data_IF_425837018296
#
_entry.id   IF_425837018296
#
_cell.length_a   1.000
_cell.length_b   1.000
_cell.length_c   1.000
_cell.angle_alpha   90.00
_cell.angle_beta   90.00
_cell.angle_gamma   90.00
#
_symmetry.space_group_name_H-M   'P 1'
#
loop_
_entity.id
_entity.type
_entity.pdbx_description
1 polymer ?
#
# COMPACT_ATOMS: atom_id res chain seq x y z
N UNK A 1 -6.67 -5.55 -14.67
CA UNK A 1 -5.78 -3.97 -14.46
C UNK A 1 -6.94 -3.49 -16.81
N UNK A 2 -6.66 -4.41 -17.45
CA UNK A 2 -6.92 -4.22 -18.79
C UNK A 2 -7.90 -3.43 -19.23
N UNK A 3 -8.86 -3.47 -18.51
CA UNK A 3 -10.55 -2.79 -18.69
C UNK A 3 -11.14 -1.83 -17.74
N UNK A 4 -10.74 -1.76 -17.15
CA UNK A 4 -10.91 -0.56 -15.80
C UNK A 4 -10.17 0.87 -15.93
N UNK A 5 -10.67 1.84 -17.00
CA UNK A 5 -10.22 3.16 -17.18
C UNK A 5 -10.40 3.96 -15.42
N UNK A 6 -9.67 3.97 -14.41
CA UNK A 6 -9.57 3.91 -13.12
C UNK A 6 -8.59 5.62 -13.97
N UNK A 7 -8.96 6.38 -13.10
CA UNK A 7 -8.14 7.38 -13.51
C UNK A 7 -6.59 7.71 -12.48
N UNK A 8 -5.52 8.33 -13.04
CA UNK A 8 -4.22 7.70 -12.08
C UNK A 8 -4.76 8.12 -10.70
N UNK A 9 -5.04 9.62 -11.09
CA UNK A 9 -5.15 9.71 -9.35
C UNK A 9 -6.32 9.14 -7.97
N UNK A 10 -7.08 8.76 -8.71
CA UNK A 10 -7.79 7.39 -7.88
C UNK A 10 -7.05 6.61 -7.66
N UNK A 11 -5.99 5.83 -8.42
CA UNK A 11 -5.97 4.67 -8.28
C UNK A 11 -4.28 5.21 -7.27
N UNK A 12 -3.94 6.26 -7.29
CA UNK A 12 -2.76 6.91 -6.57
C UNK A 12 -3.80 7.01 -5.26
N UNK A 13 -4.23 7.31 -4.64
CA UNK A 13 -5.12 7.35 -3.50
C UNK A 13 -5.76 6.15 -2.82
N UNK A 14 -6.51 5.10 -3.91
CA UNK A 14 -6.77 3.77 -3.27
C UNK A 14 -5.54 3.32 -2.44
N UNK A 15 -4.48 3.01 -3.54
CA UNK A 15 -2.95 2.85 -3.04
C UNK A 15 -2.93 3.46 -1.54
N UNK A 16 -2.76 4.25 -1.44
CA UNK A 16 -2.37 5.73 0.18
C UNK A 16 -3.33 5.26 1.05
N UNK A 17 -4.78 4.79 0.80
CA UNK A 17 -6.00 4.19 1.89
C UNK A 17 -5.54 3.31 2.01
N UNK A 18 -5.27 2.16 1.26
CA UNK A 18 -5.07 1.04 1.35
C UNK A 18 -3.62 0.20 2.41
N UNK A 19 -2.97 1.49 2.03
CA UNK A 19 -1.80 1.72 3.14
C UNK A 19 -1.86 2.17 4.37
N UNK A 20 -2.58 3.21 4.41
CA UNK A 20 -2.74 3.62 5.76
C UNK A 20 -3.79 2.64 6.63
N UNK A 21 -4.82 1.84 5.92
CA UNK A 21 -5.49 0.95 6.50
C UNK A 21 -4.39 -0.46 7.16
N UNK A 22 -3.47 -0.66 6.16
CA UNK A 22 -2.88 -2.24 6.82
C UNK A 22 -2.09 -1.25 7.96
N UNK A 23 -1.66 -0.02 7.58
CA UNK A 23 -0.16 0.15 8.93
C UNK A 23 -0.98 0.90 10.23
N UNK A 24 -2.32 0.12 10.11
CA UNK A 24 -3.17 0.53 11.22
C UNK A 24 -3.11 1.86 12.04
N UNK A 25 -2.90 3.17 10.75
CA UNK A 25 -2.82 4.36 11.05
C UNK A 25 -4.17 4.85 11.92
N UNK A 26 -3.84 5.52 13.19
CA UNK A 26 -4.99 6.43 13.83
C UNK A 26 -5.51 7.60 12.82
N UNK A 27 -6.86 8.02 12.73
CA UNK A 27 -7.57 8.98 12.03
C UNK A 27 -7.88 8.70 10.34
N UNK A 28 -8.10 7.62 10.11
CA UNK A 28 -8.44 6.79 8.87
C UNK A 28 -9.63 7.96 8.52
N UNK A 29 -10.65 8.18 9.11
CA UNK A 29 -11.37 9.16 8.54
C UNK A 29 -11.38 10.61 7.94
N UNK A 30 -10.15 10.85 8.90
CA UNK A 30 -9.77 12.43 8.23
C UNK A 30 -8.87 12.42 7.02
N UNK A 31 -8.44 11.01 6.59
CA UNK A 31 -7.82 11.16 5.22
C UNK A 31 -8.73 10.98 4.21
N UNK A 32 -9.44 9.92 4.76
CA UNK A 32 -10.74 9.67 3.20
C UNK A 32 -11.33 10.65 3.37
N UNK A 33 -11.84 12.26 3.86
CA UNK A 33 -12.03 13.39 3.32
C UNK A 33 -11.15 13.99 2.71
N UNK A 34 -10.16 13.92 2.87
CA UNK A 34 -9.04 14.59 2.50
C UNK A 34 -8.66 14.46 0.82
N UNK A 35 -8.63 13.19 1.21
CA UNK A 35 -8.40 12.66 -0.25
C UNK A 35 -9.69 12.23 -1.06
N UNK A 36 -10.84 12.65 -0.44
CA UNK A 36 -12.28 12.71 -1.41
C UNK A 36 -11.60 14.50 -2.11
N UNK A 37 -11.38 15.05 -1.21
CA UNK A 37 -11.61 16.71 -1.46
C UNK A 37 -10.15 17.12 -2.67
N UNK A 38 -9.24 16.24 -2.00
CA UNK A 38 -7.94 16.54 -3.47
C UNK A 38 -8.35 16.28 -4.67
N UNK A 39 -9.00 14.95 -5.06
CA UNK A 39 -8.98 14.08 -5.96
C UNK A 39 -10.16 14.40 -6.62
N UNK A 40 -11.34 14.97 -6.16
CA UNK A 40 -12.88 15.34 -6.47
C UNK A 40 -13.10 13.45 -7.46
N UNK A 41 -12.71 12.59 -6.18
CA UNK A 41 -13.46 11.11 -6.62
C UNK A 41 -14.26 11.15 -6.19
N UNK A 42 -15.16 10.55 -6.85
CA UNK A 42 -16.79 9.45 -6.17
C UNK A 42 -15.95 8.45 -4.80
N UNK A 43 -16.23 8.82 -3.36
CA UNK A 43 -15.83 7.43 -2.75
C UNK A 43 -16.69 6.58 -2.87
N UNK A 44 -17.25 6.12 -3.70
CA UNK A 44 -17.68 4.59 -4.26
C UNK A 44 -16.47 4.21 -5.23
N UNK A 45 -16.23 4.26 -5.97
CA UNK A 45 -14.93 4.53 -6.70
C UNK A 45 -13.69 4.30 -6.17
N UNK A 46 -13.28 5.25 -5.02
CA UNK A 46 -12.10 5.13 -4.30
C UNK A 46 -12.31 3.66 -3.58
N UNK A 47 -13.81 3.52 -2.60
CA UNK A 47 -13.49 2.48 -2.50
C UNK A 47 -13.65 1.09 -2.98
N UNK A 48 -13.64 0.87 -4.32
CA UNK A 48 -13.83 0.00 -5.35
C UNK A 48 -11.96 -0.46 -5.38
N UNK A 49 -11.77 0.82 -6.21
CA UNK A 49 -10.27 0.90 -6.97
C UNK A 49 -9.56 0.23 -5.50
N UNK A 50 -9.72 0.62 -3.61
CA UNK A 50 -8.80 -0.18 -2.68
C UNK A 50 -9.45 -1.25 -2.74
N UNK A 51 -10.26 -1.84 -2.57
CA UNK A 51 -10.46 -3.35 -2.50
C UNK A 51 -9.94 -3.64 -3.78
N UNK A 52 -10.06 -3.62 -4.88
CA UNK A 52 -9.64 -4.08 -6.16
C UNK A 52 -7.56 -4.41 -6.13
N UNK A 53 -7.12 -3.19 -5.14
CA UNK A 53 -5.47 -3.37 -4.97
C UNK A 53 -5.47 -4.38 -3.79
N UNK A 54 -6.60 -4.38 -2.75
CA UNK A 54 -6.24 -5.34 -1.44
C UNK A 54 -6.02 -6.74 -2.00
N UNK A 55 -7.20 -6.99 -2.94
CA UNK A 55 -7.24 -8.20 -3.41
C UNK A 55 -6.48 -8.59 -4.66
N UNK A 56 -5.54 -7.59 -5.38
CA UNK A 56 -4.36 -7.96 -6.03
C UNK A 56 -3.23 -7.89 -5.55
N UNK A 57 -2.74 -7.34 -3.94
CA UNK A 57 -1.70 -7.24 -3.39
C UNK A 57 -2.30 -9.29 -2.39
N UNK A 58 -3.09 -9.46 -2.26
CA UNK A 58 -3.63 -10.24 -1.80
C UNK A 58 -3.41 -11.96 -2.43
N UNK A 59 -3.34 -11.71 -3.80
CA UNK A 59 -2.69 -12.65 -4.90
C UNK A 59 -1.34 -12.43 -5.23
N UNK A 60 -1.06 -11.58 -5.13
CA UNK A 60 0.18 -11.17 -4.95
C UNK A 60 1.08 -12.50 -4.10
N UNK A 61 1.14 -11.97 -2.62
CA UNK A 61 1.45 -12.83 -1.72
C UNK A 61 1.03 -14.07 -1.75
N UNK A 62 -0.04 -14.89 -1.98
CA UNK A 62 0.15 -16.19 -2.13
C UNK A 62 0.96 -16.69 -3.53
N UNK A 63 1.43 -16.12 -4.51
CA UNK A 63 1.84 -16.17 -5.82
C UNK A 63 3.61 -16.01 -5.67
N UNK A 64 4.33 -15.41 -4.44
CA UNK A 64 5.20 -14.96 -4.10
C UNK A 64 5.63 -16.71 -3.11
N UNK A 65 6.40 -17.56 -4.15
CA UNK A 65 7.62 -17.90 -3.43
C UNK A 65 8.43 -17.20 -2.34
N UNK A 66 8.70 -16.93 -0.95
CA UNK A 66 9.28 -16.33 -0.36
C UNK A 66 10.21 -15.90 -0.74
N UNK A 67 10.65 -15.09 -1.43
CA UNK A 67 11.71 -14.65 -1.79
C UNK A 67 12.05 -13.74 -0.53
N UNK A 68 13.76 -14.02 -0.02
CA UNK A 68 14.30 -13.98 0.62
C UNK A 68 14.04 -12.05 0.48
N UNK A 69 12.88 -11.45 1.13
CA UNK A 69 12.65 -10.00 1.49
C UNK A 69 14.25 -9.89 2.13
N UNK A 70 15.05 -8.97 2.19
CA UNK A 70 16.90 -8.69 2.57
C UNK A 70 15.98 -7.60 3.05
N UNK A 71 15.94 -8.04 4.57
CA UNK A 71 15.76 -7.08 5.92
C UNK A 71 17.22 -6.77 6.03
N UNK A 72 17.93 -5.47 5.74
CA UNK A 72 18.55 -4.91 6.20
C UNK A 72 17.70 -4.13 7.05
N UNK A 73 17.66 -5.10 8.48
CA UNK A 73 17.53 -4.17 9.80
C UNK A 73 18.85 -3.47 10.04
N UNK A 74 18.49 -1.94 9.36
CA UNK A 74 20.02 -1.03 9.92
C UNK A 74 19.72 -0.72 11.17
N UNK A 75 20.96 -1.40 11.83
CA UNK A 75 21.00 -1.34 13.62
C UNK A 75 21.07 -0.24 13.76
N UNK A 76 19.66 0.31 15.42
CA UNK A 76 19.51 1.21 15.59
C UNK A 76 20.47 2.03 16.11
N UNK A 77 21.45 1.61 16.09
CA UNK A 77 22.85 1.69 17.36
C UNK A 77 23.80 1.61 15.78
N UNK A 78 24.64 2.44 15.70
CA UNK A 78 25.95 3.23 15.01
C UNK A 78 27.22 2.16 14.87
N UNK A 79 27.55 2.28 13.88
CA UNK A 79 28.99 1.38 13.69
C UNK A 79 28.89 -0.18 13.14
N UNK A 80 29.43 -0.20 11.47
CA UNK A 80 29.65 -1.14 11.03
C UNK A 80 28.27 -2.23 10.57
N UNK A 81 28.08 -1.57 9.44
CA UNK A 81 27.36 -2.38 8.28
C UNK A 81 28.00 -4.06 8.19
N UNK A 82 27.44 -4.87 8.33
CA UNK A 82 27.42 -6.31 8.45
C UNK A 82 26.12 -7.11 8.04
N UNK A 83 25.68 -6.71 6.61
CA UNK A 83 24.74 -7.59 6.06
C UNK A 83 25.28 -9.43 6.25
N UNK A 84 24.41 -10.04 7.06
CA UNK A 84 24.47 -11.42 6.85
C UNK A 84 23.63 -12.12 6.23
N UNK A 85 23.97 -13.20 5.12
CA UNK A 85 23.02 -13.33 3.76
C UNK A 85 22.69 -14.63 4.59
N UNK A 86 21.00 -14.63 5.42
CA UNK A 86 20.39 -15.28 6.24
C UNK A 86 20.22 -17.04 5.00
N UNK A 87 20.78 -17.72 5.60
CA UNK A 87 20.40 -18.93 4.92
C UNK A 87 19.20 -19.73 4.45
#
# INVERSE_FOLDING_TARGET
LNTLTILPSVLACACIKAAIKGLSLKNIHQIDELILNIIHCNQIELNHTQYIIEQLFQSYLQNIKPSPRRRCLAPIDTSSQQCTKVK
#
